data_IF_043441089678
#
_entry.id   IF_043441089678
#
_cell.length_a   1.000
_cell.length_b   1.000
_cell.length_c   1.000
_cell.angle_alpha   90.00
_cell.angle_beta   90.00
_cell.angle_gamma   90.00
#
_symmetry.space_group_name_H-M   'P 1'
#
loop_
_entity.id
_entity.type
_entity.pdbx_description
1 polymer ?
#
# COMPACT_ATOMS: atom_id res chain seq x y z
N UNK A 1 -3.07 12.17 19.96
CA UNK A 1 -2.39 12.55 19.14
C UNK A 1 -1.13 11.81 18.38
N UNK A 2 -0.88 11.85 17.35
CA UNK A 2 0.56 11.13 16.85
C UNK A 2 1.24 11.15 17.75
N UNK A 3 2.43 10.75 17.77
CA UNK A 3 3.87 10.22 17.99
C UNK A 3 4.98 9.54 17.27
N UNK A 4 6.09 10.21 16.66
CA UNK A 4 6.96 9.49 16.24
C UNK A 4 7.79 8.45 17.42
N UNK A 5 7.89 7.24 16.89
CA UNK A 5 8.24 6.34 17.70
C UNK A 5 10.36 6.22 17.30
N UNK A 6 11.15 5.85 17.87
CA UNK A 6 12.01 5.42 17.16
C UNK A 6 13.06 4.29 17.82
N UNK A 7 13.47 3.53 16.87
CA UNK A 7 14.28 2.66 17.45
C UNK A 7 13.97 1.64 18.94
N UNK A 8 12.59 1.91 18.88
CA UNK A 8 11.30 1.22 20.04
C UNK A 8 11.02 -0.17 19.33
N UNK A 9 11.08 -0.82 20.42
CA UNK A 9 10.36 -2.33 20.12
C UNK A 9 9.42 -2.46 21.65
N UNK A 10 8.54 -3.73 22.32
CA UNK A 10 8.22 -4.31 23.08
C UNK A 10 6.81 -4.97 22.81
N UNK A 11 6.48 -5.30 21.30
CA UNK A 11 5.60 -6.27 21.23
C UNK A 11 6.31 -8.00 21.01
N UNK A 12 5.86 -8.84 21.90
CA UNK A 12 6.68 -10.36 21.85
C UNK A 12 6.61 -10.66 20.90
N UNK A 13 6.16 -10.52 19.47
CA UNK A 13 6.24 -11.33 18.18
C UNK A 13 6.64 -10.49 17.30
N UNK A 14 7.66 -8.90 17.82
CA UNK A 14 9.00 -8.38 17.77
C UNK A 14 10.19 -8.72 17.80
N UNK A 15 10.61 -9.96 16.60
CA UNK A 15 12.27 -10.12 16.24
C UNK A 15 13.01 -8.77 15.91
N UNK A 16 14.72 -9.33 16.54
CA UNK A 16 15.43 -8.05 16.14
C UNK A 16 16.47 -8.59 16.66
N UNK A 17 17.52 -7.89 15.57
CA UNK A 17 19.01 -8.55 15.92
C UNK A 17 20.01 -7.30 16.26
N UNK A 18 19.23 -6.14 15.88
CA UNK A 18 20.37 -4.80 16.40
C UNK A 18 19.46 -3.72 17.02
N UNK A 19 18.56 -4.44 18.24
CA UNK A 19 17.55 -3.57 19.12
C UNK A 19 17.16 -2.18 18.29
N UNK A 20 16.39 -2.60 17.06
CA UNK A 20 15.24 -1.87 16.65
C UNK A 20 16.14 -0.57 15.87
N UNK A 21 16.90 -0.56 16.04
CA UNK A 21 18.46 0.63 15.26
C UNK A 21 17.53 1.08 13.86
N UNK A 22 17.20 2.30 13.54
CA UNK A 22 16.38 2.29 12.09
C UNK A 22 14.82 2.17 11.79
N UNK A 23 14.55 2.21 13.15
CA UNK A 23 13.14 1.65 13.15
C UNK A 23 12.44 3.00 13.92
N UNK A 24 11.26 3.37 12.64
CA UNK A 24 10.59 3.81 12.99
C UNK A 24 8.70 3.49 12.59
N UNK A 25 8.24 4.03 13.41
CA UNK A 25 6.67 4.08 13.97
C UNK A 25 6.49 5.23 14.24
N UNK A 26 4.63 5.61 13.68
CA UNK A 26 3.94 6.07 14.50
C UNK A 26 2.99 5.56 15.22
N UNK A 27 2.69 6.35 16.48
CA UNK A 27 1.99 5.61 17.49
C UNK A 27 0.84 6.82 17.81
N UNK A 28 -0.51 6.39 17.69
CA UNK A 28 -1.46 7.53 18.26
C UNK A 28 -1.54 7.24 19.61
N UNK A 29 -1.06 8.17 20.81
CA UNK A 29 -1.18 8.25 22.13
C UNK A 29 -2.64 8.86 22.40
N UNK A 30 -3.59 8.67 22.98
CA UNK A 30 -4.83 9.55 23.35
C UNK A 30 -4.38 10.62 25.03
N UNK A 31 -3.58 10.26 25.63
CA UNK A 31 -2.82 11.03 26.74
C UNK A 31 -2.30 11.71 26.77
N UNK A 32 -1.46 12.21 25.10
CA UNK A 32 -0.60 13.06 25.23
C UNK A 32 -1.40 14.48 25.08
N UNK A 33 -0.94 15.53 25.94
CA UNK A 33 -1.76 16.67 26.20
C UNK A 33 -1.12 17.35 25.16
N UNK A 34 -1.07 18.03 24.11
CA UNK A 34 -0.58 18.99 23.59
C UNK A 34 -1.14 20.42 23.30
N UNK A 35 -0.34 21.50 24.08
CA UNK A 35 -1.14 22.73 24.02
C UNK A 35 -1.75 22.95 23.19
N UNK A 36 -3.06 23.90 22.72
CA UNK A 36 -3.63 24.44 21.64
C UNK A 36 -2.91 24.91 20.25
N UNK A 37 -1.93 25.88 20.49
CA UNK A 37 -1.10 26.22 19.56
C UNK A 37 -0.59 24.94 18.75
N UNK A 38 0.03 24.04 19.40
CA UNK A 38 0.47 22.75 18.64
C UNK A 38 -0.76 22.01 17.97
N UNK A 39 -1.83 21.70 18.76
CA UNK A 39 -3.01 21.32 18.10
C UNK A 39 -2.90 22.09 16.68
N UNK A 40 -3.25 23.73 16.48
CA UNK A 40 -3.74 24.52 15.66
C UNK A 40 -2.54 24.50 14.57
N UNK A 41 -1.58 24.37 14.75
CA UNK A 41 -0.20 24.10 13.94
C UNK A 41 -0.67 22.82 13.21
N UNK A 42 -0.74 21.75 13.81
CA UNK A 42 -0.90 20.28 12.76
C UNK A 42 -2.10 20.63 12.13
N UNK A 43 -3.12 21.01 12.48
CA UNK A 43 -4.54 20.99 11.62
C UNK A 43 -4.28 22.28 10.84
N UNK A 44 -3.81 22.84 10.73
CA UNK A 44 -3.39 24.22 9.48
C UNK A 44 -2.39 23.47 8.51
N UNK A 45 -1.46 22.63 9.58
CA UNK A 45 -0.93 22.04 8.27
C UNK A 45 -1.42 21.35 7.60
N UNK A 46 -2.47 20.42 7.51
CA UNK A 46 -3.01 19.36 7.48
C UNK A 46 -4.71 20.04 6.37
N UNK A 47 -5.18 21.33 6.51
CA UNK A 47 -5.57 22.33 5.81
C UNK A 47 -5.38 22.79 4.50
N UNK A 48 -3.91 23.61 5.19
CA UNK A 48 -3.35 23.64 3.87
C UNK A 48 -2.70 23.15 3.16
N UNK A 49 -2.78 22.02 3.25
CA UNK A 49 -2.26 20.64 2.25
C UNK A 49 -3.73 20.42 1.23
N UNK A 50 -4.22 19.99 2.11
CA UNK A 50 -5.91 19.65 1.51
C UNK A 50 -6.59 20.80 0.55
N UNK A 51 -5.90 22.12 0.83
CA UNK A 51 -6.45 23.44 -0.09
C UNK A 51 -5.79 23.10 -1.40
N UNK A 52 -4.40 23.07 -1.05
CA UNK A 52 -2.94 23.16 -2.17
C UNK A 52 -3.09 22.12 -2.51
N UNK A 53 -3.98 20.56 -2.53
CA UNK A 53 -3.56 18.98 -2.83
C UNK A 53 -3.25 19.41 -4.34
N UNK A 54 -3.65 20.02 -5.40
CA UNK A 54 -3.69 20.10 -6.83
C UNK A 54 -2.55 21.07 -7.38
N UNK A 55 -2.07 21.63 -6.49
CA UNK A 55 -0.57 22.46 -7.15
C UNK A 55 0.27 21.51 -6.19
N UNK A 56 0.27 21.30 -4.72
CA UNK A 56 1.40 20.34 -4.62
C UNK A 56 0.57 19.09 -3.84
N UNK A 57 1.59 18.20 -4.53
CA UNK A 57 1.37 16.74 -4.72
C UNK A 57 2.50 16.07 -3.72
N UNK A 58 3.52 16.46 -2.91
CA UNK A 58 4.06 15.92 -1.92
C UNK A 58 4.29 16.84 -0.88
N UNK A 59 4.25 15.88 0.49
CA UNK A 59 4.33 16.12 1.67
C UNK A 59 5.65 16.50 2.07
N UNK A 60 5.66 17.36 3.14
CA UNK A 60 7.17 18.23 3.48
C UNK A 60 7.40 17.60 4.82
N UNK A 61 6.59 16.60 5.42
CA UNK A 61 6.71 15.82 6.55
C UNK A 61 6.49 16.85 7.88
N UNK A 62 5.77 17.70 8.11
CA UNK A 62 5.79 18.90 8.75
C UNK A 62 5.39 18.83 10.54
N UNK A 63 4.53 17.45 10.52
CA UNK A 63 4.35 16.77 11.63
C UNK A 63 5.81 16.13 12.35
N UNK A 64 6.42 15.39 11.56
CA UNK A 64 7.66 15.05 12.34
C UNK A 64 8.89 15.92 12.39
N UNK A 65 8.83 17.39 11.30
CA UNK A 65 9.84 18.02 11.47
C UNK A 65 9.39 18.80 12.83
N UNK A 66 8.08 19.00 13.28
CA UNK A 66 7.58 19.98 14.82
C UNK A 66 8.25 19.15 15.83
N UNK A 67 7.99 17.80 15.87
CA UNK A 67 8.82 16.72 17.42
C UNK A 67 9.85 16.64 17.03
N UNK A 68 10.91 16.87 16.48
CA UNK A 68 12.06 17.15 16.21
C UNK A 68 12.81 18.74 16.30
N UNK A 69 12.32 19.53 15.73
CA UNK A 69 12.14 20.96 16.25
C UNK A 69 12.41 20.99 17.70
N UNK A 70 11.52 19.90 18.81
CA UNK A 70 11.23 20.32 19.95
C UNK A 70 12.39 19.04 20.46
N UNK A 71 13.06 18.37 20.16
CA UNK A 71 14.22 17.04 20.54
C UNK A 71 15.14 17.79 20.75
N UNK A 72 15.45 18.40 19.25
CA UNK A 72 16.66 18.69 18.81
C UNK A 72 17.00 19.92 18.79
N UNK A 73 16.56 21.26 19.79
CA UNK A 73 17.27 22.65 19.10
C UNK A 73 18.33 23.35 18.59
N UNK A 74 18.05 23.81 17.71
CA UNK A 74 19.41 24.47 16.86
C UNK A 74 19.37 25.84 17.76
N UNK A 75 20.66 25.74 18.07
CA UNK A 75 21.33 26.82 18.73
C UNK A 75 21.03 28.39 18.05
N UNK A 76 21.25 28.12 16.62
CA UNK A 76 22.04 29.72 15.68
C UNK A 76 20.64 29.10 14.75
N UNK A 77 19.51 30.31 14.65
CA UNK A 77 19.21 30.68 13.23
C UNK A 77 19.91 31.26 11.99
N UNK A 78 20.70 30.71 11.32
CA UNK A 78 21.54 31.71 10.19
C UNK A 78 20.46 32.13 8.78
N UNK A 79 21.24 33.42 8.56
CA UNK A 79 19.86 34.12 7.92
C UNK A 79 19.92 33.87 6.51
N UNK A 80 18.84 33.43 5.74
CA UNK A 80 18.25 32.77 4.33
C UNK A 80 19.38 33.73 3.70
N UNK A 81 20.24 33.37 2.81
CA UNK A 81 21.09 34.29 1.87
C UNK A 81 20.27 34.01 0.47
N UNK A 82 19.80 35.04 -0.60
CA UNK A 82 18.89 34.92 -1.71
C UNK A 82 19.85 35.47 -2.64
N UNK A 83 20.71 34.55 -3.35
CA UNK A 83 21.15 35.15 -4.81
C UNK A 83 20.37 35.64 -5.75
N UNK A 84 20.89 36.62 -6.53
CA UNK A 84 19.88 36.81 -7.83
C UNK A 84 20.83 36.12 -9.20
N UNK A 85 19.86 35.81 -10.02
CA UNK A 85 20.89 35.19 -11.22
C UNK A 85 21.21 36.05 -11.53
N UNK A 86 21.64 37.55 -11.90
CA UNK A 86 22.87 38.47 -12.15
C UNK A 86 23.68 38.31 -11.42
N UNK A 87 23.78 37.95 -10.00
CA UNK A 87 24.70 38.41 -8.34
C UNK A 87 25.57 37.19 -8.35
N UNK A 88 26.83 38.04 -8.26
CA UNK A 88 27.95 36.45 -8.21
C UNK A 88 28.03 35.93 -6.53
N UNK A 89 27.87 34.82 -7.15
CA UNK A 89 27.64 33.48 -5.65
C UNK A 89 29.30 33.79 -4.86
N UNK A 90 29.14 34.24 -3.76
CA UNK A 90 30.53 34.77 -2.94
C UNK A 90 30.52 33.70 -2.20
N UNK A 91 31.53 33.47 -1.80
CA UNK A 91 32.35 32.37 -0.59
C UNK A 91 31.53 31.83 0.99
N UNK A 92 31.03 33.60 0.98
CA UNK A 92 30.13 33.91 2.35
C UNK A 92 28.85 33.44 2.24
N UNK A 93 27.88 33.41 1.29
CA UNK A 93 27.04 32.97 0.36
C UNK A 93 26.48 31.57 0.83
N UNK A 94 28.18 30.98 -0.66
CA UNK A 94 27.60 29.61 -0.10
C UNK A 94 28.05 28.75 1.36
N UNK A 95 28.92 28.89 2.38
CA UNK A 95 29.32 29.29 3.58
C UNK A 95 28.35 29.35 4.23
N UNK A 96 27.21 30.08 4.37
CA UNK A 96 26.18 30.57 4.98
C UNK A 96 25.15 29.19 4.85
N UNK A 97 24.87 29.48 3.13
CA UNK A 97 23.60 28.44 3.06
C UNK A 97 24.05 26.62 3.71
N UNK A 98 25.65 26.33 3.53
CA UNK A 98 25.98 25.28 3.89
C UNK A 98 25.74 25.05 5.02
N UNK A 99 26.39 25.75 5.82
CA UNK A 99 26.02 25.71 7.33
C UNK A 99 24.31 25.81 7.61
N UNK A 100 23.67 26.08 7.09
CA UNK A 100 22.29 26.31 7.41
C UNK A 100 21.32 25.05 7.10
N UNK A 101 21.82 24.16 5.71
CA UNK A 101 21.55 23.16 5.21
C UNK A 101 21.71 21.97 6.19
N UNK A 102 23.46 21.73 6.82
CA UNK A 102 23.78 21.12 7.86
C UNK A 102 22.89 21.26 9.01
N UNK A 103 22.57 22.70 9.63
CA UNK A 103 22.15 22.88 11.21
C UNK A 103 20.59 22.10 10.93
N UNK A 104 20.01 22.31 10.07
CA UNK A 104 18.45 21.90 9.50
C UNK A 104 18.82 20.56 9.48
N UNK A 105 19.83 19.32 9.02
CA UNK A 105 19.77 18.30 8.30
C UNK A 105 19.93 17.54 10.17
N UNK A 106 21.12 18.31 10.82
CA UNK A 106 21.37 18.21 11.85
C UNK A 106 20.08 17.83 12.98
N UNK A 107 19.05 18.63 12.60
CA UNK A 107 18.05 18.90 13.60
C UNK A 107 16.99 17.75 13.23
N UNK A 108 16.59 17.37 12.22
CA UNK A 108 15.80 16.31 12.02
C UNK A 108 16.39 14.83 11.96
N UNK A 109 18.07 14.60 12.84
CA UNK A 109 18.55 13.43 13.07
C UNK A 109 17.53 12.98 14.21
N UNK A 110 17.39 11.58 14.06
CA UNK A 110 16.87 10.92 15.31
C UNK A 110 18.33 10.56 16.20
N UNK A 111 17.68 10.18 17.30
CA UNK A 111 18.33 9.71 18.32
C UNK A 111 19.27 8.51 18.90
N UNK A 112 18.97 7.37 17.37
CA UNK A 112 20.13 6.45 17.26
C UNK A 112 20.64 6.88 16.11
N UNK A 113 20.48 8.15 15.25
CA UNK A 113 21.64 8.03 14.38
C UNK A 113 21.31 8.17 13.15
N UNK A 114 19.67 7.77 12.15
CA UNK A 114 19.16 7.56 11.17
C UNK A 114 18.76 9.38 11.00
N UNK A 115 18.10 9.50 9.76
CA UNK A 115 17.06 10.04 9.45
C UNK A 115 15.89 9.95 8.71
N UNK A 116 14.39 9.75 9.84
CA UNK A 116 13.48 9.35 9.25
C UNK A 116 12.61 9.96 8.34
N UNK A 117 11.54 9.93 7.41
CA UNK A 117 11.51 10.62 6.49
C UNK A 117 9.88 10.01 5.82
N UNK A 118 9.31 10.57 4.53
CA UNK A 118 8.45 10.07 4.05
C UNK A 118 9.13 9.61 3.00
N UNK A 119 8.42 8.09 2.65
CA UNK A 119 9.14 7.41 1.61
C UNK A 119 7.68 6.62 0.92
N UNK A 120 6.77 7.00 0.65
CA UNK A 120 5.42 6.99 -0.47
C UNK A 120 5.47 7.33 -1.50
N UNK A 121 4.30 7.66 -1.79
CA UNK A 121 4.07 7.90 -3.84
C UNK A 121 3.35 6.78 -4.50
N UNK A 122 3.28 5.62 -4.43
CA UNK A 122 2.79 4.70 -4.85
C UNK A 122 1.31 4.53 -4.64
N UNK A 123 0.49 4.03 -5.06
CA UNK A 123 -1.24 4.37 -4.63
C UNK A 123 -1.69 3.22 -4.70
N UNK A 124 -0.77 2.03 -4.80
CA UNK A 124 -1.09 0.89 -4.88
C UNK A 124 -0.42 -0.40 -4.23
N UNK A 125 -0.42 0.33 -2.62
CA UNK A 125 0.48 -0.33 -1.63
C UNK A 125 -0.53 -0.57 -0.77
N UNK A 126 -0.79 0.27 -0.13
CA UNK A 126 -2.31 0.52 0.63
C UNK A 126 -3.37 -0.44 0.51
N UNK A 127 -3.82 -0.30 -0.70
CA UNK A 127 -5.29 -1.61 -0.94
C UNK A 127 -4.29 -2.65 -0.70
N UNK A 128 -3.59 -3.20 -1.15
CA UNK A 128 -3.09 -4.65 -0.66
C UNK A 128 -3.33 -5.03 0.45
N UNK A 129 -2.68 -4.05 1.40
CA UNK A 129 -2.62 -4.03 2.78
C UNK A 129 -3.99 -4.58 3.60
N UNK A 130 -4.94 -3.26 3.10
CA UNK A 130 -5.93 -3.11 3.47
C UNK A 130 -7.32 -4.17 3.16
N UNK A 131 -7.26 -4.99 1.76
CA UNK A 131 -7.73 -5.94 0.86
C UNK A 131 -7.21 -7.38 2.69
N UNK A 132 -6.28 -7.26 2.45
CA UNK A 132 -5.56 -8.32 3.34
C UNK A 132 -6.20 -8.05 4.98
N UNK A 133 -5.73 -7.38 5.16
CA UNK A 133 -6.54 -7.17 6.97
C UNK A 133 -8.08 -7.12 7.09
N UNK A 134 -8.73 -7.14 5.60
CA UNK A 134 -10.03 -6.82 5.66
C UNK A 134 -10.19 -9.38 5.76
N UNK A 135 -9.39 -9.49 4.82
CA UNK A 135 -9.85 -10.68 4.60
C UNK A 135 -9.32 -11.71 5.64
N UNK A 136 -8.04 -11.25 6.39
CA UNK A 136 -7.56 -12.19 7.58
C UNK A 136 -8.35 -11.67 9.23
N UNK A 137 -9.27 -10.90 8.21
CA UNK A 137 -10.36 -10.62 10.11
C UNK A 137 -9.17 -9.71 10.90
N UNK A 138 -8.19 -9.08 10.88
CA UNK A 138 -6.95 -8.83 11.23
C UNK A 138 -6.95 -7.00 11.41
N UNK A 139 -8.06 -6.43 10.35
CA UNK A 139 -7.91 -4.76 10.29
C UNK A 139 -8.34 -3.90 11.82
N UNK A 140 -8.97 -4.55 12.37
CA UNK A 140 -9.73 -3.51 13.62
C UNK A 140 -8.36 -4.11 14.46
N UNK A 141 -7.75 -5.37 14.38
CA UNK A 141 -6.72 -5.15 15.66
C UNK A 141 -5.21 -4.52 15.16
N UNK A 142 -4.94 -4.48 14.12
CA UNK A 142 -4.07 -3.92 13.20
C UNK A 142 -3.81 -2.19 13.29
N UNK A 143 -5.63 -1.89 13.07
CA UNK A 143 -5.61 -0.52 12.21
C UNK A 143 -6.92 0.19 13.48
N UNK A 144 -6.22 0.75 14.15
CA UNK A 144 -6.97 1.97 15.29
C UNK A 144 -7.80 3.01 14.33
N UNK A 145 -8.68 3.35 14.91
CA UNK A 145 -9.90 4.49 14.63
C UNK A 145 -9.00 5.55 13.92
N UNK A 146 -8.15 5.74 14.13
CA UNK A 146 -7.09 7.15 14.21
C UNK A 146 -6.23 6.56 12.53
N UNK A 147 -5.53 5.12 12.71
CA UNK A 147 -5.63 4.73 11.30
C UNK A 147 -6.02 5.06 10.46
N UNK A 148 -6.95 4.30 10.64
CA UNK A 148 -8.23 4.51 9.23
C UNK A 148 -8.89 5.88 8.40
N UNK A 149 -8.89 7.11 10.35
CA UNK A 149 -8.74 7.99 9.38
C UNK A 149 -8.05 9.04 8.96
N UNK A 150 -6.70 8.87 9.39
CA UNK A 150 -5.75 9.48 8.59
C UNK A 150 -5.36 8.39 7.95
N UNK A 151 -5.36 7.27 7.07
CA UNK A 151 -5.53 6.74 5.73
C UNK A 151 -6.39 7.02 4.67
N UNK A 152 -7.64 7.32 5.73
CA UNK A 152 -9.03 8.21 4.28
C UNK A 152 -8.76 9.87 4.05
N UNK A 153 -7.85 10.55 4.91
CA UNK A 153 -7.68 11.63 4.72
C UNK A 153 -6.59 11.48 3.50
N UNK A 154 -5.11 10.40 3.52
CA UNK A 154 -4.26 10.64 2.55
C UNK A 154 -4.83 10.30 0.91
N UNK A 155 -6.45 9.16 1.05
CA UNK A 155 -6.67 8.58 -0.04
C UNK A 155 -7.41 9.91 -0.58
N UNK A 156 -8.18 10.61 -0.09
CA UNK A 156 -8.71 11.83 -0.38
C UNK A 156 -8.14 13.10 -0.91
N UNK A 157 -7.03 13.13 -0.28
CA UNK A 157 -5.85 14.18 -0.42
C UNK A 157 -5.22 14.20 -2.17
N UNK A 158 -5.35 12.47 -2.18
CA UNK A 158 -4.71 12.48 -3.63
C UNK A 158 -5.79 11.81 -4.63
N UNK A 159 -7.02 12.26 -4.30
CA UNK A 159 -7.98 11.56 -5.88
C UNK A 159 -7.43 13.12 -6.50
N UNK A 160 -7.64 12.94 -7.93
CA UNK A 160 -7.26 13.61 -8.73
C UNK A 160 -8.86 14.37 -9.18
N UNK A 161 -8.71 15.51 -9.93
CA UNK A 161 -9.89 16.65 -10.29
C UNK A 161 -10.62 15.79 -10.87
N UNK A 162 -10.36 14.86 -11.88
CA UNK A 162 -11.68 13.95 -12.32
C UNK A 162 -12.06 12.77 -11.55
N UNK A 163 -11.87 12.69 -10.48
CA UNK A 163 -12.68 12.05 -9.44
C UNK A 163 -11.59 10.46 -8.82
N UNK A 164 -10.85 10.54 -10.28
CA UNK A 164 -9.87 8.82 -9.95
C UNK A 164 -8.65 9.17 -9.32
N UNK A 165 -7.66 8.06 -9.09
CA UNK A 165 -6.49 8.13 -8.43
C UNK A 165 -5.52 7.33 -9.56
N UNK A 166 -4.49 8.16 -9.40
CA UNK A 166 -3.06 7.21 -10.52
C UNK A 166 -2.75 6.00 -10.11
N UNK A 167 -1.48 5.79 -10.58
CA UNK A 167 -0.66 4.69 -10.26
C UNK A 167 0.30 5.37 -9.15
N UNK A 168 0.32 6.55 -8.93
CA UNK A 168 1.05 7.55 -7.78
C UNK A 168 0.84 8.17 -7.72
N UNK A 169 0.89 9.34 -7.05
CA UNK A 169 0.43 10.63 -6.43
C UNK A 169 0.42 11.79 -7.09
N UNK A 170 1.75 11.34 -8.46
CA UNK A 170 1.96 13.02 -9.01
C UNK A 170 1.11 11.85 -10.91
N UNK A 171 0.33 10.79 -11.22
CA UNK A 171 -0.12 10.27 -11.98
C UNK A 171 -1.69 10.77 -12.18
N UNK A 172 -2.21 10.87 -14.10
CA UNK A 172 -2.96 10.91 -14.05
C UNK A 172 -4.20 10.10 -13.25
N UNK A 173 -5.44 9.65 -13.63
CA UNK A 173 -6.35 8.67 -12.95
C UNK A 173 -6.17 7.46 -13.99
N UNK A 174 -6.23 6.23 -13.28
CA UNK A 174 -6.30 4.97 -13.81
C UNK A 174 -7.33 3.96 -13.54
N UNK A 175 -7.46 2.83 -14.30
CA UNK A 175 -8.63 1.94 -13.66
C UNK A 175 -7.80 0.89 -12.12
N UNK A 176 -6.63 0.50 -12.50
CA UNK A 176 -5.65 0.08 -11.51
C UNK A 176 -5.85 1.11 -10.31
N UNK A 177 -5.56 2.30 -10.11
CA UNK A 177 -5.41 3.75 -9.32
C UNK A 177 -6.83 3.66 -8.66
N UNK A 178 -7.89 3.91 -9.47
CA UNK A 178 -8.99 3.99 -9.01
C UNK A 178 -9.85 2.76 -7.93
N UNK A 179 -10.11 1.76 -8.85
CA UNK A 179 -10.53 0.83 -8.51
C UNK A 179 -9.75 0.49 -6.97
N UNK A 180 -8.58 0.02 -6.82
CA UNK A 180 -7.80 -0.21 -5.53
C UNK A 180 -8.67 0.79 -4.24
N UNK A 181 -7.67 2.74 -4.84
CA UNK A 181 -8.43 3.13 -3.47
C UNK A 181 -9.78 3.67 -3.38
N UNK A 182 -11.24 3.44 -4.29
CA UNK A 182 -12.24 3.28 -4.29
C UNK A 182 -12.15 1.87 -3.08
N UNK A 183 -11.71 1.35 -3.54
CA UNK A 183 -12.28 -0.25 -2.61
C UNK A 183 -11.77 0.01 -1.26
N UNK A 184 -10.31 0.64 -1.60
CA UNK A 184 -9.71 0.71 0.07
C UNK A 184 -10.46 1.75 1.03
N UNK A 185 -11.13 2.66 0.42
CA UNK A 185 -11.89 3.70 1.11
C UNK A 185 -13.23 2.94 1.87
N UNK A 186 -14.12 2.62 0.75
CA UNK A 186 -15.42 1.23 1.47
C UNK A 186 -14.83 0.80 2.42
N UNK A 187 -13.78 -0.32 2.20
CA UNK A 187 -13.15 -0.90 3.41
C UNK A 187 -12.95 -0.36 5.08
N UNK A 188 -12.32 0.55 4.61
CA UNK A 188 -11.71 1.92 5.93
C UNK A 188 -13.51 2.12 6.80
N UNK A 189 -14.42 2.17 5.83
CA UNK A 189 -15.49 2.44 6.20
C UNK A 189 -16.50 3.97 5.93
N UNK A 190 -15.78 4.29 4.54
CA UNK A 190 -16.59 5.25 3.72
C UNK A 190 -17.76 4.85 2.97
N UNK A 191 -18.68 5.16 2.86
CA UNK A 191 -20.31 4.60 2.21
C UNK A 191 -19.84 5.20 0.83
N UNK A 192 -20.93 4.77 0.17
CA UNK A 192 -20.72 5.02 -1.30
C UNK A 192 -21.49 6.40 -1.80
N UNK A 193 -21.36 7.36 -0.77
CA UNK A 193 -21.66 8.41 -1.35
C UNK A 193 -21.59 9.59 0.27
N UNK A 194 -20.19 8.85 0.44
CA UNK A 194 -19.28 10.27 1.74
C UNK A 194 -18.28 10.89 0.82
N UNK A 195 -17.67 11.56 1.72
CA UNK A 195 -16.65 12.60 1.31
C UNK A 195 -16.99 13.41 0.86
N UNK A 196 -18.15 14.26 0.77
CA UNK A 196 -18.66 15.09 0.43
C UNK A 196 -18.51 15.20 -1.26
N UNK A 197 -19.19 14.29 -2.08
CA UNK A 197 -19.29 13.58 -3.47
C UNK A 197 -17.88 12.93 -3.97
N UNK A 198 -17.04 12.64 -3.42
CA UNK A 198 -15.82 12.44 -4.01
C UNK A 198 -15.85 10.66 -3.64
N UNK A 199 -16.89 10.32 -3.10
CA UNK A 199 -16.69 8.37 -3.34
C UNK A 199 -17.54 8.33 -4.73
N UNK A 200 -19.08 9.48 -5.11
CA UNK A 200 -19.54 9.29 -6.34
C UNK A 200 -18.74 9.45 -7.35
N UNK A 201 -18.12 10.79 -7.74
CA UNK A 201 -17.01 11.03 -8.23
C UNK A 201 -16.26 9.70 -8.67
N UNK A 202 -15.27 9.16 -7.66
CA UNK A 202 -14.62 7.56 -8.14
C UNK A 202 -15.42 6.51 -8.74
N UNK A 203 -16.71 6.47 -7.93
CA UNK A 203 -17.55 5.64 -8.96
C UNK A 203 -17.77 5.89 -10.07
N UNK A 204 -18.14 7.08 -10.33
CA UNK A 204 -18.62 7.80 -11.85
C UNK A 204 -17.41 7.63 -12.82
N UNK A 205 -16.01 7.54 -12.14
CA UNK A 205 -14.92 7.57 -12.71
C UNK A 205 -15.05 6.32 -13.31
N UNK A 206 -14.84 5.34 -12.56
CA UNK A 206 -14.90 3.79 -12.76
C UNK A 206 -15.69 3.01 -13.58
N UNK A 207 -16.83 3.46 -13.44
CA UNK A 207 -17.77 2.89 -14.59
C UNK A 207 -18.00 3.78 -15.77
N UNK A 208 -17.19 5.29 -15.49
CA UNK A 208 -17.37 6.05 -17.43
C UNK A 208 -16.70 4.63 -18.37
N UNK A 209 -14.97 4.36 -17.35
CA UNK A 209 -13.74 3.63 -18.38
C UNK A 209 -14.25 2.19 -18.08
N UNK A 210 -15.62 2.12 -18.32
CA UNK A 210 -15.35 0.63 -18.26
C UNK A 210 -15.87 -0.33 -17.38
N UNK A 211 -15.62 0.21 -15.91
CA UNK A 211 -15.46 -0.82 -15.11
C UNK A 211 -14.27 -1.11 -14.37
N UNK A 212 -14.39 -2.23 -13.57
CA UNK A 212 -13.19 -3.12 -12.82
C UNK A 212 -12.93 -4.33 -13.73
N UNK A 213 -13.73 -4.32 -14.74
CA UNK A 213 -13.23 -5.52 -15.96
C UNK A 213 -12.10 -5.26 -16.42
N UNK A 214 -11.92 -3.91 -16.60
CA UNK A 214 -10.77 -3.13 -17.37
C UNK A 214 -9.56 -2.86 -16.59
N UNK A 215 -9.39 -3.49 -15.02
CA UNK A 215 -8.38 -3.32 -14.29
C UNK A 215 -7.03 -4.10 -14.58
N UNK A 216 -5.88 -3.82 -14.40
CA UNK A 216 -4.44 -4.40 -14.55
C UNK A 216 -4.76 -5.99 -13.87
N UNK A 217 -3.66 -6.88 -14.42
CA UNK A 217 -3.40 -7.70 -13.80
C UNK A 217 -3.49 -7.70 -12.18
N UNK A 218 -2.71 -7.14 -11.55
CA UNK A 218 -2.78 -6.77 -10.72
C UNK A 218 -3.76 -6.51 -9.84
N UNK A 219 -4.50 -5.78 -10.41
CA UNK A 219 -5.45 -5.70 -9.88
C UNK A 219 -6.92 -6.58 -9.52
N UNK A 220 -6.81 -6.83 -11.12
CA UNK A 220 -7.54 -8.44 -10.72
C UNK A 220 -7.09 -9.25 -9.74
N UNK A 221 -5.88 -10.11 -9.64
CA UNK A 221 -5.28 -10.21 -8.40
C UNK A 221 -6.56 -10.28 -6.87
N UNK A 222 -5.96 -8.39 -6.97
CA UNK A 222 -6.60 -8.50 -5.26
C UNK A 222 -7.66 -8.53 -5.47
N UNK A 223 -8.38 -8.17 -6.36
CA UNK A 223 -10.40 -8.06 -6.50
C UNK A 223 -10.81 -9.46 -6.04
N UNK A 224 -9.68 -10.64 -6.86
CA UNK A 224 -10.01 -12.03 -6.46
C UNK A 224 -9.69 -12.38 -5.26
N UNK A 225 -8.49 -11.89 -4.52
CA UNK A 225 -8.34 -12.10 -3.36
C UNK A 225 -9.52 -11.68 -2.66
N UNK A 226 -10.22 -10.48 -3.03
CA UNK A 226 -11.05 -9.84 -2.42
C UNK A 226 -12.39 -10.35 -2.20
N UNK A 227 -12.61 -11.45 -3.16
CA UNK A 227 -13.54 -12.33 -3.60
C UNK A 227 -14.80 -11.71 -4.23
N UNK A 228 -14.39 -10.16 -5.28
CA UNK A 228 -15.16 -9.58 -5.82
C UNK A 228 -14.91 -9.55 -7.58
N UNK A 229 -14.45 -10.35 -8.00
CA UNK A 229 -13.72 -10.86 -9.00
C UNK A 229 -13.28 -11.92 -9.03
N UNK A 230 -13.62 -12.98 -10.47
CA UNK A 230 -13.67 -14.27 -10.28
C UNK A 230 -12.46 -14.74 -10.74
N UNK A 231 -11.65 -15.77 -10.50
CA UNK A 231 -10.34 -16.04 -10.16
C UNK A 231 -10.17 -16.30 -11.76
N UNK A 232 -11.41 -17.03 -12.48
CA UNK A 232 -11.15 -17.54 -13.82
C UNK A 232 -10.86 -15.94 -14.93
N UNK A 233 -11.51 -14.94 -14.43
CA UNK A 233 -10.68 -13.60 -15.44
C UNK A 233 -9.23 -13.34 -14.95
N UNK A 234 -8.71 -14.23 -14.56
CA UNK A 234 -6.96 -13.89 -14.26
C UNK A 234 -6.38 -14.57 -15.60
N UNK A 235 -5.04 -14.15 -16.09
CA UNK A 235 -4.31 -15.13 -16.79
C UNK A 235 -3.43 -15.97 -15.74
N UNK A 236 -3.56 -17.23 -16.17
CA UNK A 236 -3.10 -18.42 -15.40
C UNK A 236 -1.36 -18.11 -14.98
N UNK A 237 -0.94 -17.74 -13.79
CA UNK A 237 0.06 -17.36 -13.01
C UNK A 237 1.01 -19.13 -12.42
N UNK A 238 1.79 -19.61 -13.79
CA UNK A 238 2.28 -20.96 -13.50
C UNK A 238 3.19 -20.59 -12.17
N UNK A 239 3.20 -21.27 -11.24
CA UNK A 239 3.61 -21.69 -9.71
C UNK A 239 5.62 -22.09 -9.92
N UNK A 240 6.08 -21.70 -10.92
CA UNK A 240 7.33 -21.86 -10.95
C UNK A 240 8.28 -20.73 -9.86
N UNK A 241 7.91 -19.33 -10.02
CA UNK A 241 8.57 -18.34 -9.94
C UNK A 241 7.84 -17.92 -8.10
N UNK A 242 8.24 -17.83 -7.48
CA UNK A 242 7.60 -17.58 -6.09
C UNK A 242 7.21 -16.90 -5.68
N UNK A 243 6.93 -15.45 -5.85
CA UNK A 243 5.58 -14.88 -5.59
C UNK A 243 4.31 -15.05 -6.69
N UNK A 244 5.04 -15.42 -7.78
CA UNK A 244 3.60 -16.04 -8.59
C UNK A 244 2.76 -17.36 -8.33
N UNK A 245 3.55 -18.17 -7.15
CA UNK A 245 3.34 -19.63 -7.30
C UNK A 245 1.93 -19.74 -6.66
N UNK A 246 1.54 -19.04 -5.72
CA UNK A 246 0.22 -19.13 -4.52
C UNK A 246 -1.04 -18.69 -5.14
N UNK A 247 -1.18 -17.85 -6.48
CA UNK A 247 -2.09 -17.48 -7.33
C UNK A 247 -2.74 -18.43 -8.60
N UNK A 248 -1.97 -19.62 -8.59
CA UNK A 248 -2.58 -20.62 -9.66
C UNK A 248 -4.47 -20.66 -9.34
N UNK A 249 -4.91 -20.77 -10.48
CA UNK A 249 -6.49 -20.78 -10.41
C UNK A 249 -7.07 -22.17 -9.78
N UNK A 250 -7.27 -21.98 -8.73
CA UNK A 250 -7.76 -23.80 -8.09
C UNK A 250 -8.98 -23.38 -8.08
N UNK A 251 -9.68 -24.42 -9.46
CA UNK A 251 -11.65 -24.54 -8.28
C UNK A 251 -11.64 -25.38 -7.17
N UNK A 252 -10.74 -25.58 -6.55
CA UNK A 252 -10.59 -26.55 -5.05
C UNK A 252 -10.25 -25.15 -4.25
N UNK A 253 -9.80 -24.10 -4.23
CA UNK A 253 -9.91 -23.36 -3.35
C UNK A 253 -10.85 -22.25 -3.47
N UNK A 254 -12.05 -22.71 -3.51
CA UNK A 254 -13.12 -21.82 -3.43
C UNK A 254 -13.49 -21.81 -2.22
N UNK A 255 -13.23 -22.62 -1.18
CA UNK A 255 -13.27 -23.21 0.15
C UNK A 255 -11.91 -21.89 1.28
N UNK A 256 -11.53 -21.57 0.64
CA UNK A 256 -9.99 -20.97 1.66
C UNK A 256 -9.90 -19.54 1.50
N UNK A 257 -11.00 -18.87 0.42
CA UNK A 257 -11.52 -17.15 0.52
C UNK A 257 -13.32 -17.55 0.21
N UNK A 258 -13.56 -18.50 1.20
CA UNK A 258 -15.20 -18.41 1.05
C UNK A 258 -15.37 -17.29 2.40
N UNK A 259 -15.79 -16.00 2.28
CA UNK A 259 -16.01 -15.24 2.52
C UNK A 259 -17.02 -15.97 3.56
N UNK A 260 -17.66 -16.17 5.15
CA UNK A 260 -18.45 -17.05 6.01
C UNK A 260 -19.65 -16.75 5.49
N UNK A 261 -20.35 -17.92 4.77
CA UNK A 261 -21.32 -17.81 4.02
C UNK A 261 -22.39 -17.38 4.64
N UNK A 262 -22.87 -16.33 3.84
CA UNK A 262 -23.47 -15.34 3.72
C UNK A 262 -22.98 -13.93 3.47
N UNK A 263 -21.68 -13.61 4.05
CA UNK A 263 -21.26 -12.52 3.96
C UNK A 263 -20.53 -12.12 2.29
N UNK A 264 -20.71 -13.01 1.64
CA UNK A 264 -19.97 -13.30 0.13
C UNK A 264 -21.19 -12.69 -0.92
N UNK A 265 -22.13 -13.04 -0.73
CA UNK A 265 -23.78 -12.55 -1.60
C UNK A 265 -23.92 -11.09 -0.86
N UNK A 266 -24.14 -10.99 0.53
CA UNK A 266 -24.16 -9.26 0.68
C UNK A 266 -23.19 -8.28 0.74
N UNK A 267 -21.54 -8.98 0.46
CA UNK A 267 -20.81 -8.34 -0.75
C UNK A 267 -20.75 -7.99 -1.65
N UNK A 268 -21.01 -9.27 -2.51
CA UNK A 268 -21.47 -9.17 -4.29
C UNK A 268 -22.54 -7.95 -4.50
N UNK A 269 -23.33 -7.95 -3.99
CA UNK A 269 -24.34 -6.92 -4.31
C UNK A 269 -24.13 -5.86 -4.10
N UNK A 270 -23.38 -5.52 -2.99
CA UNK A 270 -22.89 -4.17 -2.92
C UNK A 270 -22.16 -3.35 -3.81
N UNK A 271 -20.99 -4.20 -4.18
CA UNK A 271 -19.55 -4.06 -5.18
C UNK A 271 -20.32 -3.92 -6.66
N UNK A 272 -21.43 -4.80 -7.01
CA UNK A 272 -22.09 -5.15 -8.17
C UNK A 272 -22.25 -4.17 -8.91
N UNK A 273 -23.44 -2.66 -8.22
CA UNK A 273 -23.57 -1.42 -9.08
C UNK A 273 -22.46 -0.42 -8.67
N UNK A 274 -21.43 -0.75 -8.11
CA UNK A 274 -20.30 0.40 -7.46
C UNK A 274 -18.95 0.01 -8.68
N UNK A 275 -18.83 -1.31 -9.14
CA UNK A 275 -17.30 -1.43 -9.61
C UNK A 275 -17.51 -1.57 -11.00
N UNK A 276 -18.83 -2.44 -11.40
CA UNK A 276 -18.98 -3.19 -12.83
C UNK A 276 -20.36 -2.04 -13.53
N UNK A 277 -19.98 -2.28 -14.87
CA UNK A 277 -20.47 -1.75 -16.05
C UNK A 277 -22.24 -2.47 -15.77
N UNK A 278 -22.23 -4.08 -15.82
CA UNK A 278 -22.82 -4.89 -16.22
C UNK A 278 -23.28 -5.54 -15.07
N UNK A 279 -24.33 -6.38 -15.18
CA UNK A 279 -24.69 -7.17 -13.43
C UNK A 279 -23.36 -8.24 -13.74
N UNK A 280 -22.91 -8.42 -12.39
CA UNK A 280 -21.54 -9.74 -12.23
C UNK A 280 -21.87 -11.17 -12.85
N UNK A 281 -23.15 -11.11 -12.30
CA UNK A 281 -23.58 -12.61 -12.98
C UNK A 281 -23.96 -12.60 -15.10
N UNK A 282 -23.47 -11.90 -15.44
CA UNK A 282 -23.73 -11.58 -16.87
C UNK A 282 -22.66 -10.96 -17.45
N UNK A 283 -21.15 -11.58 -16.73
CA UNK A 283 -19.49 -10.85 -16.95
C UNK A 283 -18.81 -12.13 -17.49
N UNK A 284 -18.80 -11.87 -18.83
CA UNK A 284 -17.94 -12.87 -19.29
C UNK A 284 -15.83 -12.86 -18.71
N UNK A 285 -16.24 -13.26 -18.00
CA UNK A 285 -14.93 -13.41 -17.27
C UNK A 285 -13.74 -13.77 -17.88
N UNK A 286 -13.95 -14.99 -19.02
CA UNK A 286 -12.70 -15.31 -20.14
C UNK A 286 -12.54 -14.16 -20.70
N UNK A 287 -13.56 -12.99 -21.41
CA UNK A 287 -12.97 -11.83 -22.40
C UNK A 287 -12.55 -10.84 -21.03
N UNK A 288 -12.74 -10.83 -19.84
CA UNK A 288 -12.59 -9.68 -18.66
C UNK A 288 -11.02 -10.28 -18.41
N UNK A 289 -10.42 -11.16 -19.08
CA UNK A 289 -8.73 -11.80 -18.65
C UNK A 289 -7.92 -11.05 -19.44
N UNK A 290 -8.36 -10.66 -20.54
CA UNK A 290 -7.48 -9.61 -21.40
C UNK A 290 -7.85 -8.64 -21.63
N UNK A 291 -8.85 -8.10 -20.70
CA UNK A 291 -8.96 -6.72 -21.32
C UNK A 291 -7.98 -5.90 -19.98
N UNK A 292 -7.97 -4.53 -20.39
CA UNK A 292 -6.86 -3.45 -19.83
C UNK A 292 -7.55 -2.31 -20.26
N UNK A 293 -7.44 -1.31 -19.15
CA UNK A 293 -8.03 -0.01 -19.80
C UNK A 293 -6.66 0.69 -20.62
N UNK A 294 -7.41 1.72 -21.23
CA UNK A 294 -5.95 2.55 -22.38
C UNK A 294 -5.24 3.15 -21.29
N UNK A 295 -5.70 3.81 -20.22
CA UNK A 295 -5.00 4.57 -19.04
C UNK A 295 -3.72 3.80 -18.43
N UNK A 296 -4.04 2.60 -18.39
CA UNK A 296 -3.23 1.55 -17.55
C UNK A 296 -2.17 1.08 -18.54
N UNK A 297 -2.41 1.47 -19.68
CA UNK A 297 -1.55 0.48 -20.87
C UNK A 297 -0.15 0.82 -21.52
N UNK A 298 0.79 0.69 -19.76
CA UNK A 298 1.95 1.03 -20.55
C UNK A 298 2.79 0.60 -21.68
N UNK A 299 2.67 -0.83 -21.11
CA UNK A 299 3.39 -1.63 -22.17
C UNK A 299 2.12 -2.92 -22.70
N UNK A 300 1.79 -2.83 -24.38
CA UNK A 300 0.88 -3.29 -25.13
C UNK A 300 1.53 -4.76 -24.60
N UNK A 301 0.94 -5.88 -25.28
CA UNK A 301 1.27 -7.07 -24.90
C UNK A 301 1.65 -7.62 -26.70
N UNK A 302 2.61 -7.90 -26.23
CA UNK A 302 2.97 -8.88 -27.92
C UNK A 302 2.25 -10.40 -28.06
N UNK A 303 1.80 -10.40 -29.65
CA UNK A 303 1.41 -11.37 -29.75
C UNK A 303 1.34 -13.07 -29.24
N UNK A 304 3.03 -12.97 -29.14
CA UNK A 304 3.56 -14.06 -28.72
C UNK A 304 3.18 -14.40 -27.17
N UNK A 305 3.13 -13.38 -26.27
CA UNK A 305 2.51 -13.63 -24.47
C UNK A 305 0.97 -13.95 -25.00
N UNK A 306 0.01 -13.04 -25.84
CA UNK A 306 -1.22 -14.15 -25.68
C UNK A 306 -1.46 -15.23 -25.86
N UNK A 307 -0.84 -15.78 -26.82
CA UNK A 307 -0.30 -17.07 -27.56
C UNK A 307 -0.20 -17.97 -25.94
N UNK A 308 1.09 -17.68 -25.31
CA UNK A 308 1.49 -18.18 -24.07
C UNK A 308 0.54 -18.12 -22.97
N UNK A 309 0.16 -17.41 -22.86
CA UNK A 309 -1.30 -17.10 -21.90
C UNK A 309 -2.34 -18.43 -22.13
N UNK A 310 -2.67 -18.30 -23.71
CA UNK A 310 -3.81 -18.59 -24.04
C UNK A 310 -3.27 -20.72 -23.84
N UNK A 311 -2.29 -20.95 -24.27
CA UNK A 311 -2.11 -21.81 -24.35
C UNK A 311 -1.70 -22.79 -23.10
N UNK A 312 -1.09 -21.31 -21.83
CA UNK A 312 -1.44 -21.77 -20.07
C UNK A 312 -2.74 -22.13 -19.65
N UNK A 313 -3.50 -21.37 -20.32
CA UNK A 313 -5.27 -21.35 -20.14
C UNK A 313 -5.37 -22.50 -20.50
N UNK A 314 -5.81 -22.97 -21.64
CA UNK A 314 -6.57 -24.15 -22.50
C UNK A 314 -5.90 -25.18 -22.39
N UNK A 315 -4.57 -25.31 -22.05
CA UNK A 315 -4.44 -26.98 -22.28
C UNK A 315 -3.45 -26.99 -21.19
N UNK A 316 -2.13 -26.32 -20.57
CA UNK A 316 -1.66 -26.62 -19.34
C UNK A 316 -2.21 -26.47 -18.08
N UNK A 317 -2.99 -25.30 -17.50
CA UNK A 317 -4.23 -24.81 -16.42
C UNK A 317 -5.16 -26.57 -16.01
N UNK A 318 -5.73 -26.97 -17.30
CA UNK A 318 -6.69 -28.17 -17.46
C UNK A 318 -5.69 -29.48 -16.92
N UNK A 319 -4.97 -29.61 -17.33
CA UNK A 319 -3.45 -30.56 -17.08
C UNK A 319 -3.07 -30.33 -15.84
N UNK A 320 -2.89 -29.29 -15.30
CA UNK A 320 -2.27 -29.44 -13.30
C UNK A 320 -3.20 -29.53 -12.72
N UNK A 321 -4.72 -29.35 -13.33
CA UNK A 321 -5.45 -29.38 -12.28
C UNK A 321 -6.12 -31.06 -11.66
N UNK A 322 -5.38 -32.26 -12.91
CA UNK A 322 -6.34 -32.94 -12.72
C UNK A 322 -4.66 -34.42 -12.56
N UNK A 323 -4.84 -35.62 -12.09
CA UNK A 323 -3.81 -36.26 -11.92
C UNK A 323 -3.46 -36.78 -13.14
N UNK A 324 -1.75 -36.61 -13.33
CA UNK A 324 -0.79 -37.04 -12.39
C UNK A 324 -0.53 -35.01 -12.20
N UNK A 325 -0.78 -33.69 -12.74
CA UNK A 325 -0.48 -32.95 -12.75
C UNK A 325 -0.69 -31.94 -11.50
N UNK A 326 -1.66 -32.22 -10.71
CA UNK A 326 -2.20 -32.05 -9.71
C UNK A 326 -1.53 -32.10 -8.33
N UNK A 327 -0.23 -32.84 -8.58
CA UNK A 327 0.35 -33.83 -7.96
C UNK A 327 2.31 -32.67 -8.12
N UNK A 328 1.93 -32.27 -9.04
CA UNK A 328 3.16 -31.28 -9.78
C UNK A 328 2.92 -30.00 -9.39
N UNK A 329 1.37 -29.44 -9.46
CA UNK A 329 1.33 -28.30 -8.55
C UNK A 329 1.12 -28.21 -6.98
N UNK A 330 0.75 -28.91 -6.58
CA UNK A 330 1.04 -29.41 -5.10
C UNK A 330 2.51 -29.32 -4.41
N UNK A 331 3.63 -30.08 -4.99
CA UNK A 331 4.74 -30.11 -5.10
C UNK A 331 5.59 -28.49 -5.13
N UNK A 332 5.11 -27.85 -6.61
CA UNK A 332 5.49 -26.08 -6.42
C UNK A 332 4.81 -25.05 -5.45
N UNK A 333 3.95 -25.55 -4.93
CA UNK A 333 3.06 -24.89 -4.02
C UNK A 333 4.00 -24.74 -2.35
N UNK A 334 4.36 -26.13 -2.14
CA UNK A 334 5.22 -26.19 -1.13
C UNK A 334 6.51 -26.12 -1.31
N UNK A 335 7.15 -26.18 -2.47
CA UNK A 335 8.31 -25.35 -2.63
C UNK A 335 8.38 -23.55 -2.40
N UNK A 336 7.49 -22.83 -2.92
CA UNK A 336 6.80 -21.52 -2.77
C UNK A 336 7.05 -20.90 -1.17
N UNK A 337 5.74 -21.69 -0.34
CA UNK A 337 5.45 -21.35 0.94
C UNK A 337 7.12 -21.70 1.62
N UNK A 338 7.89 -22.93 1.42
CA UNK A 338 9.48 -22.84 2.10
C UNK A 338 10.14 -21.58 1.16
N UNK A 339 9.93 -21.09 0.42
CA UNK A 339 10.63 -20.05 0.08
C UNK A 339 10.30 -18.68 0.93
N UNK A 340 9.37 -18.47 0.87
CA UNK A 340 8.59 -17.80 1.19
C UNK A 340 8.98 -17.28 3.03
N UNK A 341 9.12 -18.32 3.71
CA UNK A 341 9.28 -19.06 4.90
C UNK A 341 10.97 -18.35 5.46
N UNK A 342 11.86 -18.87 4.39
CA UNK A 342 12.89 -18.64 4.24
C UNK A 342 12.99 -17.04 4.20
N UNK A 343 12.53 -16.21 2.84
CA UNK A 343 12.28 -14.54 2.97
C UNK A 343 11.84 -14.21 4.40
N UNK A 344 10.93 -14.55 5.15
CA UNK A 344 10.65 -13.73 6.66
C UNK A 344 11.61 -14.14 7.44
N UNK A 345 11.94 -15.39 7.26
CA UNK A 345 12.85 -15.37 8.61
C UNK A 345 14.18 -15.16 8.80
N UNK A 346 14.36 -14.89 7.24
CA UNK A 346 15.56 -13.76 6.96
C UNK A 346 15.77 -12.03 6.92
N UNK A 347 14.44 -11.50 6.65
CA UNK A 347 14.16 -10.47 7.07
C UNK A 347 13.45 -10.06 8.37
N UNK A 348 13.48 -11.08 9.27
CA UNK A 348 12.88 -10.74 10.65
C UNK A 348 10.82 -10.78 9.90
N UNK A 349 10.54 -10.92 9.17
CA UNK A 349 8.85 -10.56 8.57
C UNK A 349 8.53 -9.11 8.09
N UNK A 350 9.98 -8.61 8.03
CA UNK A 350 9.71 -7.02 7.18
C UNK A 350 9.89 -7.20 5.56
N UNK A 351 10.47 -8.24 5.07
CA UNK A 351 10.25 -8.44 3.49
C UNK A 351 11.12 -7.46 2.59
N UNK A 352 11.74 -7.81 1.44
CA UNK A 352 12.08 -6.84 0.88
C UNK A 352 11.75 -5.44 0.60
N UNK A 353 10.13 -5.35 1.05
CA UNK A 353 9.26 -4.48 0.56
C UNK A 353 7.92 -4.54 0.72
N UNK A 354 6.95 -3.43 0.37
CA UNK A 354 5.77 -3.43 0.97
C UNK A 354 4.65 -4.42 0.42
N UNK A 355 4.89 -4.68 -1.07
CA UNK A 355 3.88 -5.82 -1.57
C UNK A 355 4.57 -7.41 -1.28
N UNK A 356 5.82 -7.59 -1.43
CA UNK A 356 6.00 -9.10 -0.90
C UNK A 356 5.69 -9.39 0.43
N UNK A 357 6.00 -8.18 1.31
CA UNK A 357 5.57 -8.20 2.73
C UNK A 357 4.00 -9.04 2.83
N UNK A 358 3.45 -8.00 2.00
CA UNK A 358 1.77 -8.04 2.40
C UNK A 358 1.13 -9.57 1.74
N UNK A 359 1.85 -9.74 0.51
CA UNK A 359 1.87 -11.10 0.18
C UNK A 359 2.04 -12.64 0.67
N UNK A 360 3.58 -12.46 1.51
CA UNK A 360 3.95 -12.99 1.73
C UNK A 360 2.97 -13.39 3.31
N UNK A 361 2.87 -12.67 3.73
CA UNK A 361 2.17 -12.59 4.80
C UNK A 361 0.24 -13.30 4.86
N UNK A 362 -0.41 -13.06 3.70
CA UNK A 362 -1.77 -13.49 3.32
C UNK A 362 -0.85 -15.33 3.14
N UNK A 363 0.53 -15.24 2.39
CA UNK A 363 -0.10 -16.81 2.20
C UNK A 363 0.63 -17.30 3.59
N UNK A 364 1.10 -17.26 4.60
CA UNK A 364 1.32 -17.83 5.76
C UNK A 364 -0.17 -17.69 6.28
N UNK A 365 -0.78 -16.45 6.29
CA UNK A 365 -2.28 -16.96 6.92
C UNK A 365 -3.38 -17.96 6.30
N UNK A 366 -3.41 -18.01 4.83
CA UNK A 366 -3.61 -19.00 3.67
C UNK A 366 -3.09 -20.72 4.33
N UNK A 367 -1.88 -20.34 4.73
CA UNK A 367 -1.03 -21.95 4.93
C UNK A 367 -1.95 -22.25 6.22
N UNK A 368 -1.90 -21.52 7.63
CA UNK A 368 -2.31 -21.91 8.66
C UNK A 368 -2.69 -20.51 9.71
N UNK A 369 -4.18 -19.79 9.52
CA UNK A 369 -4.77 -18.90 10.27
C UNK A 369 -3.93 -18.53 11.77
N UNK A 370 -3.43 -19.87 12.33
CA UNK A 370 -2.80 -19.42 13.54
C UNK A 370 -1.32 -19.79 13.78
N UNK A 371 -0.68 -19.72 12.62
CA UNK A 371 0.67 -19.65 12.56
C UNK A 371 1.40 -18.90 13.32
N UNK A 372 2.94 -19.18 13.72
CA UNK A 372 3.74 -18.39 14.26
C UNK A 372 4.09 -17.52 13.49
N UNK A 373 4.47 -17.65 12.25
CA UNK A 373 4.90 -16.64 11.15
C UNK A 373 3.68 -15.40 10.66
N UNK A 374 2.45 -15.69 10.59
CA UNK A 374 1.95 -14.97 10.32
C UNK A 374 1.35 -13.83 11.55
N UNK A 375 1.59 -14.05 13.13
CA UNK A 375 1.74 -13.35 14.34
C UNK A 375 2.88 -12.92 13.54
N UNK A 376 3.62 -13.21 13.69
CA UNK A 376 5.33 -12.76 13.43
C UNK A 376 4.90 -11.44 12.59
N UNK A 377 3.75 -11.87 11.20
CA UNK A 377 3.79 -10.54 10.72
C UNK A 377 3.42 -8.83 10.69
N UNK A 378 2.29 -9.38 11.73
CA UNK A 378 1.02 -8.63 12.05
C UNK A 378 2.01 -6.95 12.66
N UNK A 379 2.48 -7.35 13.70
CA UNK A 379 3.51 -6.13 14.21
C UNK A 379 4.23 -5.39 13.40
N UNK A 380 4.94 -6.21 12.11
CA UNK A 380 5.60 -5.14 11.07
C UNK A 380 4.85 -4.54 10.26
N UNK A 381 3.55 -4.48 10.00
CA UNK A 381 2.35 -3.70 9.24
C UNK A 381 3.14 -2.02 9.74
N UNK A 382 3.15 -2.18 11.03
CA UNK A 382 3.56 -0.31 11.51
C UNK A 382 4.54 0.11 10.65
N UNK A 383 6.06 -1.02 10.78
CA UNK A 383 6.90 -0.38 9.96
C UNK A 383 6.69 0.55 8.97
N UNK A 384 5.88 0.16 8.18
CA UNK A 384 5.34 0.40 6.38
C UNK A 384 4.23 1.78 6.38
N UNK A 385 3.95 1.94 7.88
CA UNK A 385 2.76 3.43 7.74
C UNK A 385 3.52 4.21 8.19
N UNK A 386 3.09 5.18 7.41
CA UNK A 386 3.97 6.91 7.73
C UNK A 386 2.81 7.71 7.81
N UNK A 387 2.81 8.90 8.30
CA UNK A 387 1.90 9.87 8.84
C UNK A 387 2.78 11.44 8.37
N UNK A 388 2.36 11.80 7.70
CA UNK A 388 2.24 13.35 7.24
C UNK A 388 0.91 14.16 7.06
N UNK A 389 0.71 15.64 6.97
CA UNK A 389 0.11 16.80 6.73
C UNK A 389 -0.78 15.75 5.32
N UNK A 390 -0.66 15.22 4.52
CA UNK A 390 -1.78 14.91 3.84
C UNK A 390 -2.18 13.83 4.37
N UNK A 391 -1.72 12.82 5.54
CA UNK A 391 -2.36 11.67 6.14
C UNK A 391 -1.53 10.69 5.80
N UNK A 392 -1.61 9.08 6.51
CA UNK A 392 -1.04 8.15 6.44
C UNK A 392 -1.35 7.66 5.17
N UNK A 393 0.29 7.40 4.88
CA UNK A 393 0.36 6.25 3.66
C UNK A 393 1.25 4.95 4.22
N UNK A 394 1.55 4.13 3.48
CA UNK A 394 1.90 2.82 3.02
C UNK A 394 3.33 3.20 2.70
N UNK A 395 4.93 2.92 3.05
CA UNK A 395 5.76 3.45 2.26
C UNK A 395 6.46 2.16 1.52
N UNK A 396 7.51 2.84 0.98
CA UNK A 396 8.51 1.87 0.12
C UNK A 396 9.20 1.47 1.11
N UNK A 397 9.28 0.65 1.98
CA UNK A 397 10.61 0.46 3.01
C UNK A 397 11.49 -0.76 2.11
N UNK A 398 12.29 -0.15 1.55
CA UNK A 398 13.35 -1.06 0.77
C UNK A 398 14.56 -1.17 2.35
N UNK A 399 14.44 -2.27 2.44
CA UNK A 399 15.67 -3.20 3.04
C UNK A 399 17.01 -3.36 2.03
N UNK A 400 17.74 -1.57 2.49
CA UNK A 400 19.07 -2.06 1.77
C UNK A 400 19.76 -2.18 2.74
N UNK A 401 20.39 -3.69 1.80
CA UNK A 401 20.86 -4.23 2.99
C UNK A 401 22.27 -3.64 3.39
N UNK A 402 22.69 -3.31 3.93
CA UNK A 402 24.60 -2.88 4.42
C UNK A 402 25.10 -4.52 3.93
N UNK A 403 25.64 -4.19 2.87
CA UNK A 403 26.71 -4.82 2.26
C UNK A 403 27.61 -4.27 3.92
N UNK A 404 28.14 -5.16 4.42
CA UNK A 404 29.04 -5.38 6.01
C UNK A 404 30.33 -5.30 4.78
N UNK A 405 31.31 -4.02 4.70
CA UNK A 405 32.47 -3.88 4.28
C UNK A 405 33.32 -5.15 5.50
#
# INVERSE_FOLDING_TARGET
MWRLKIAEGGNPWLRTNNNHIGRQIWEFDPKLTLSPSEISEIENARQDFTENRFQIKHSADLIMRKQFEKENPVSEVLPQVKVKESEKVTEEAVTTTLKRGLNYYSNIQAHDGHWPGDYGGPMFLMPGLVITLSITGALHAVLSSEHKKEMIRYLYNHQNRDGGWGLHIEGPSTMFGSVLNYVTLRLLGEGPNDGEGSMEKGRDWILNHGGATMITSWGKMWLSVLGVFEWSGNNPLPPRDVASSLFAPSSSRKDVVSLPDGLSAYVLLIWEEELFTVPYHEIDWNQARTLCAKEDLYYPHPLVQDVLWALLDKAIEPILMHWPGKKLREKALCTAIEHIHYEDENTRYICIGPVNKVLNMLCCWVEDPNSEAFKLHLPRIQDYLWLAEDGMKMQVVILIFKFFV
#
